data_IF_918683803806
#
_entry.id   IF_918683803806
#
_cell.length_a   1.000
_cell.length_b   1.000
_cell.length_c   1.000
_cell.angle_alpha   90.00
_cell.angle_beta   90.00
_cell.angle_gamma   90.00
#
_symmetry.space_group_name_H-M   'P 1'
#
loop_
_entity.id
_entity.type
_entity.pdbx_description
1 polymer ?
#
# COMPACT_ATOMS: atom_id res chain seq x y z
N UNK A 1 26.27 -20.59 14.07
CA UNK A 1 25.63 -21.52 12.81
C UNK A 1 24.24 -21.69 12.41
N UNK A 2 23.62 -21.83 11.38
CA UNK A 2 22.57 -21.55 11.08
C UNK A 2 22.04 -23.19 11.63
N UNK A 3 21.17 -24.22 12.46
CA UNK A 3 20.88 -25.02 12.67
C UNK A 3 20.33 -25.72 11.91
N UNK A 4 20.11 -27.23 11.58
CA UNK A 4 19.90 -27.52 10.74
C UNK A 4 18.48 -27.62 9.86
N UNK A 5 17.19 -27.71 11.04
CA UNK A 5 15.81 -26.73 10.82
C UNK A 5 16.03 -25.79 10.07
N UNK A 6 17.07 -24.54 9.80
CA UNK A 6 16.74 -23.50 9.30
C UNK A 6 17.18 -23.31 8.31
N UNK A 7 18.46 -24.28 7.78
CA UNK A 7 18.63 -24.42 6.68
C UNK A 7 17.95 -25.39 5.69
N UNK A 8 17.13 -26.26 6.28
CA UNK A 8 15.95 -27.19 5.20
C UNK A 8 15.38 -26.14 5.22
N UNK A 9 14.79 -25.38 5.64
CA UNK A 9 13.99 -24.38 5.55
C UNK A 9 14.17 -23.43 4.79
N UNK A 10 15.30 -23.14 4.33
CA UNK A 10 15.76 -21.79 3.75
C UNK A 10 15.52 -22.66 2.34
N UNK A 11 16.37 -24.08 2.15
CA UNK A 11 16.55 -24.44 1.32
C UNK A 11 15.11 -24.91 0.39
N UNK A 12 14.09 -25.43 1.30
CA UNK A 12 12.63 -25.60 0.79
C UNK A 12 12.06 -24.23 0.41
N UNK A 13 12.22 -22.63 0.68
CA UNK A 13 11.61 -21.48 0.21
C UNK A 13 12.23 -20.90 -0.46
N UNK A 14 13.47 -21.58 -1.05
CA UNK A 14 14.44 -21.32 -2.27
C UNK A 14 14.37 -21.86 -3.49
N UNK A 15 14.08 -23.64 -3.05
CA UNK A 15 13.77 -24.86 -4.04
C UNK A 15 12.98 -25.19 -4.66
N UNK A 16 12.18 -24.76 -3.39
CA UNK A 16 10.75 -25.49 -3.50
C UNK A 16 9.59 -25.71 -4.06
N UNK A 17 9.83 -24.00 -5.09
CA UNK A 17 9.13 -24.08 -6.57
C UNK A 17 9.10 -25.06 -7.61
N UNK A 18 10.51 -25.38 -7.88
CA UNK A 18 11.04 -26.32 -8.39
C UNK A 18 11.04 -27.89 -8.06
N UNK A 19 9.70 -27.71 -7.36
CA UNK A 19 9.51 -29.47 -6.48
C UNK A 19 8.30 -30.17 -7.69
N UNK A 20 8.86 -31.07 -8.18
CA UNK A 20 8.17 -31.73 -9.02
C UNK A 20 7.04 -32.42 -8.68
N UNK A 21 6.26 -32.75 -7.35
CA UNK A 21 5.08 -33.41 -6.36
C UNK A 21 4.01 -32.60 -6.62
N UNK A 22 2.66 -32.89 -7.62
CA UNK A 22 1.75 -32.05 -7.80
C UNK A 22 0.86 -31.82 -6.93
N UNK A 23 0.80 -32.67 -5.48
CA UNK A 23 0.61 -32.71 -4.14
C UNK A 23 0.69 -31.43 -3.21
N UNK A 24 2.45 -30.65 -3.62
CA UNK A 24 2.72 -29.60 -2.66
C UNK A 24 3.22 -28.78 -3.75
N UNK A 25 3.12 -28.79 -5.14
CA UNK A 25 3.18 -27.88 -6.23
C UNK A 25 2.48 -26.23 -5.77
N UNK A 26 0.98 -26.50 -5.63
CA UNK A 26 0.33 -25.48 -5.05
C UNK A 26 0.53 -24.40 -4.05
N UNK A 27 1.53 -25.52 -2.88
CA UNK A 27 2.30 -24.47 -2.02
C UNK A 27 3.34 -24.11 -1.77
N UNK A 28 4.32 -24.32 -3.13
CA UNK A 28 5.79 -24.24 -3.07
C UNK A 28 5.03 -23.22 -4.38
N UNK A 29 4.50 -23.15 -5.18
CA UNK A 29 4.02 -21.94 -6.75
C UNK A 29 4.08 -20.31 -6.13
N UNK A 30 3.89 -20.58 -4.81
CA UNK A 30 3.69 -19.40 -3.96
C UNK A 30 5.05 -18.81 -3.53
N UNK A 31 6.11 -19.89 -3.53
CA UNK A 31 7.51 -18.91 -3.21
C UNK A 31 8.50 -18.74 -4.57
N UNK A 32 7.82 -17.25 -4.96
CA UNK A 32 8.72 -16.98 -6.06
C UNK A 32 10.01 -16.75 -6.01
N UNK A 33 10.24 -16.34 -4.90
CA UNK A 33 11.49 -15.84 -4.57
C UNK A 33 12.68 -16.61 -5.39
N UNK A 34 12.69 -18.06 -4.94
CA UNK A 34 13.36 -19.28 -5.43
C UNK A 34 13.29 -19.40 -7.26
N UNK A 35 12.40 -18.87 -7.79
CA UNK A 35 12.92 -18.56 -8.91
C UNK A 35 13.20 -17.59 -10.05
N UNK A 36 13.53 -16.61 -8.71
CA UNK A 36 14.75 -15.51 -8.96
C UNK A 36 16.46 -15.54 -8.28
N UNK A 37 16.51 -16.99 -8.11
CA UNK A 37 18.05 -16.59 -7.44
C UNK A 37 19.08 -17.10 -8.76
N UNK A 38 19.70 -16.10 -8.38
CA UNK A 38 20.55 -16.11 -9.94
C UNK A 38 20.62 -14.56 -10.77
N UNK A 39 19.34 -14.18 -10.45
CA UNK A 39 18.97 -12.90 -11.46
C UNK A 39 18.58 -11.53 -10.05
N UNK A 40 20.08 -11.10 -9.87
CA UNK A 40 20.40 -10.28 -9.03
C UNK A 40 19.42 -8.62 -8.92
N UNK A 41 19.21 -8.27 -9.92
CA UNK A 41 18.36 -7.26 -10.65
C UNK A 41 16.95 -7.22 -10.59
N UNK A 42 16.38 -8.92 -10.96
CA UNK A 42 14.98 -8.98 -10.93
C UNK A 42 14.57 -9.28 -9.44
N UNK A 43 15.36 -10.06 -8.58
CA UNK A 43 15.46 -10.05 -7.51
C UNK A 43 15.27 -8.41 -6.38
N UNK A 44 16.07 -8.00 -6.89
CA UNK A 44 16.09 -6.52 -6.49
C UNK A 44 14.83 -5.69 -6.60
N UNK A 45 14.29 -5.50 -7.90
CA UNK A 45 12.79 -5.31 -8.55
C UNK A 45 12.10 -5.81 -7.77
N UNK A 46 11.88 -7.08 -7.59
CA UNK A 46 10.69 -7.35 -7.12
C UNK A 46 10.81 -7.16 -5.31
N UNK A 47 11.74 -7.65 -5.14
CA UNK A 47 12.02 -6.97 -3.25
C UNK A 47 11.67 -5.50 -3.24
N UNK A 48 11.78 -4.60 -4.41
CA UNK A 48 11.60 -3.08 -4.48
C UNK A 48 9.68 -2.85 -4.61
N UNK A 49 9.58 -3.96 -5.51
CA UNK A 49 7.96 -3.44 -6.10
C UNK A 49 7.05 -4.68 -5.00
N UNK A 50 7.21 -5.65 -4.28
CA UNK A 50 7.07 -6.65 -3.42
C UNK A 50 7.46 -6.85 -2.33
N UNK A 51 7.93 -6.05 -1.93
CA UNK A 51 8.82 -6.18 -0.35
C UNK A 51 7.72 -6.40 0.86
N UNK A 52 6.69 -6.09 0.74
CA UNK A 52 5.56 -6.34 1.35
C UNK A 52 4.96 -8.17 1.44
N UNK A 53 4.91 -8.59 -0.15
CA UNK A 53 4.68 -10.38 -0.54
C UNK A 53 5.97 -10.99 0.52
N UNK A 54 6.99 -10.62 0.48
CA UNK A 54 8.40 -11.42 0.50
C UNK A 54 7.98 -11.53 2.48
N UNK A 55 7.06 -10.79 2.56
CA UNK A 55 7.18 -10.12 4.27
C UNK A 55 6.03 -11.26 4.71
N UNK A 56 5.25 -12.13 3.91
CA UNK A 56 4.35 -12.98 4.10
C UNK A 56 4.94 -14.09 4.63
N UNK A 57 6.17 -14.38 4.30
CA UNK A 57 6.75 -15.89 4.67
C UNK A 57 6.99 -15.83 5.98
N UNK A 58 7.47 -14.17 6.24
CA UNK A 58 8.18 -14.40 7.75
C UNK A 58 6.62 -14.21 9.15
N UNK A 59 5.14 -14.00 8.68
CA UNK A 59 4.24 -14.57 9.83
C UNK A 59 3.57 -13.88 10.11
N UNK A 60 2.18 -13.89 10.41
CA UNK A 60 1.29 -12.67 10.91
C UNK A 60 1.24 -12.01 12.49
N UNK A 61 2.53 -12.06 12.68
CA UNK A 61 2.79 -11.27 14.18
C UNK A 61 3.44 -9.83 13.15
N UNK A 62 3.63 -10.01 12.19
CA UNK A 62 4.20 -8.20 11.64
C UNK A 62 2.99 -7.25 10.83
N UNK A 63 1.79 -7.82 10.81
CA UNK A 63 0.65 -7.11 9.80
C UNK A 63 0.37 -5.43 9.99
N UNK A 64 0.96 -5.21 11.74
CA UNK A 64 0.60 -3.90 11.98
C UNK A 64 2.09 -2.87 11.72
N UNK A 65 3.09 -3.84 11.47
CA UNK A 65 4.00 -3.31 11.12
C UNK A 65 4.39 -2.93 9.68
N UNK A 66 4.06 -3.84 8.78
CA UNK A 66 3.84 -3.56 7.31
C UNK A 66 2.93 -2.56 6.80
N UNK A 67 1.72 -2.29 7.44
CA UNK A 67 0.75 -0.73 6.97
C UNK A 67 2.15 0.51 7.95
N UNK A 68 2.48 0.42 8.47
CA UNK A 68 3.87 1.67 9.18
C UNK A 68 5.06 1.28 7.95
N UNK A 69 5.32 0.41 7.37
CA UNK A 69 6.56 0.62 6.48
C UNK A 69 6.10 0.99 5.63
N UNK A 70 5.05 0.74 4.69
CA UNK A 70 4.32 1.20 3.29
C UNK A 70 3.64 2.58 4.12
N UNK A 71 3.85 2.83 4.57
CA UNK A 71 2.97 4.68 5.14
C UNK A 71 4.80 5.25 4.97
N UNK A 72 5.68 4.72 5.70
CA UNK A 72 6.67 5.23 5.79
C UNK A 72 8.02 5.69 4.33
N UNK A 73 7.39 4.51 3.77
CA UNK A 73 8.18 4.13 2.25
C UNK A 73 7.14 5.22 1.44
N UNK A 74 5.95 5.65 1.41
CA UNK A 74 5.05 6.59 0.51
C UNK A 74 5.22 8.00 0.95
N UNK A 75 5.62 8.38 2.13
CA UNK A 75 5.85 9.30 2.69
C UNK A 75 7.05 10.14 2.19
N UNK A 76 7.92 9.33 2.67
CA UNK A 76 9.70 8.87 1.88
C UNK A 76 9.69 9.74 0.46
N UNK A 77 8.98 8.80 -0.08
CA UNK A 77 8.50 8.50 -1.53
C UNK A 77 8.26 10.02 -1.90
N UNK A 78 6.98 10.76 -1.81
CA UNK A 78 6.35 11.79 -1.81
C UNK A 78 7.32 13.11 -1.10
N UNK A 79 7.97 12.88 -0.47
CA UNK A 79 8.68 14.13 0.07
C UNK A 79 10.04 14.27 -1.11
N UNK A 80 10.44 13.23 -1.44
CA UNK A 80 11.55 13.27 -2.22
C UNK A 80 11.08 13.92 -3.80
N UNK A 81 10.28 13.07 -3.91
CA UNK A 81 9.49 13.40 -5.61
C UNK A 81 8.61 14.83 -5.55
N UNK A 82 8.20 15.18 -4.59
CA UNK A 82 7.14 16.49 -4.47
C UNK A 82 8.26 17.56 -4.64
N UNK A 83 9.48 17.80 -3.98
CA UNK A 83 10.20 18.28 -3.40
C UNK A 83 9.81 19.63 -2.42
N UNK A 84 10.47 20.83 -2.23
CA UNK A 84 10.31 22.05 -1.68
C UNK A 84 9.24 22.52 -1.98
N UNK A 85 8.75 22.90 -0.67
CA UNK A 85 7.05 23.46 -1.21
C UNK A 85 5.75 22.91 -0.40
N UNK A 86 5.94 21.65 -1.16
CA UNK A 86 4.93 20.53 -0.40
C UNK A 86 5.20 19.83 1.04
N UNK A 87 4.39 20.02 2.11
CA UNK A 87 4.11 19.37 3.16
C UNK A 87 3.58 18.17 3.01
N UNK A 88 4.44 16.40 3.25
CA UNK A 88 3.52 15.64 3.38
C UNK A 88 3.85 15.12 5.16
N UNK A 89 2.96 14.53 5.37
CA UNK A 89 2.98 14.18 6.62
C UNK A 89 1.93 12.89 7.11
N UNK A 90 2.63 12.34 7.71
CA UNK A 90 1.61 10.87 8.27
C UNK A 90 0.71 11.37 9.57
N UNK A 91 -0.09 10.56 8.86
CA UNK A 91 -1.39 10.95 9.68
C UNK A 91 -1.93 12.17 10.04
N UNK A 92 -2.07 12.93 8.56
CA UNK A 92 -1.96 14.14 8.47
C UNK A 92 -4.02 14.52 8.69
N UNK A 93 -4.20 15.63 8.48
CA UNK A 93 -5.29 16.50 8.52
C UNK A 93 -5.74 17.38 7.22
N UNK A 94 -6.82 17.05 6.70
CA UNK A 94 -7.59 18.20 5.86
C UNK A 94 -8.12 19.34 7.28
N UNK A 95 -7.98 20.66 7.19
CA UNK A 95 -8.50 21.42 8.11
C UNK A 95 -9.76 21.26 7.70
N UNK A 96 -10.83 21.50 8.64
CA UNK A 96 -12.42 21.72 8.54
C UNK A 96 -13.01 20.21 8.26
N UNK A 97 -11.84 19.18 7.97
CA UNK A 97 -12.53 17.79 7.27
C UNK A 97 -12.65 16.86 8.98
N UNK A 98 -14.13 16.72 9.53
CA UNK A 98 -14.14 15.92 10.42
C UNK A 98 -15.13 15.04 10.60
N UNK A 99 -14.94 14.01 11.62
CA UNK A 99 -16.01 12.50 11.59
C UNK A 99 -16.92 13.29 12.75
N UNK A 100 -18.02 13.08 12.35
CA UNK A 100 -18.93 13.14 13.19
C UNK A 100 -19.04 14.76 13.85
N UNK A 101 -18.65 15.71 13.51
CA UNK A 101 -19.14 17.27 13.73
C UNK A 101 -17.87 17.16 15.25
N UNK A 102 -16.76 16.13 15.45
CA UNK A 102 -16.59 16.28 16.80
C UNK A 102 -14.34 16.47 16.63
N UNK A 103 -14.47 15.11 15.38
CA UNK A 103 -13.13 14.67 15.69
C UNK A 103 -12.49 15.00 14.34
N UNK A 104 -11.28 15.97 14.08
CA UNK A 104 -10.90 15.43 12.94
C UNK A 104 -10.38 14.22 12.30
N UNK A 105 -10.94 14.85 10.77
CA UNK A 105 -10.58 13.44 9.71
C UNK A 105 -9.09 13.07 9.72
N UNK A 106 -8.42 12.06 9.73
CA UNK A 106 -7.16 11.54 10.14
C UNK A 106 -7.05 10.64 8.43
N UNK A 107 -6.28 11.15 7.64
CA UNK A 107 -5.63 10.55 6.71
C UNK A 107 -4.01 9.87 6.54
N UNK A 108 -4.13 8.58 5.94
CA UNK A 108 -2.57 7.57 6.32
C UNK A 108 -1.66 9.14 5.98
N UNK A 109 -1.56 9.81 4.91
CA UNK A 109 -0.75 10.72 4.66
C UNK A 109 -1.73 11.90 4.36
N UNK A 110 -1.25 13.05 4.58
CA UNK A 110 -1.58 14.54 3.87
C UNK A 110 -0.69 14.96 3.51
N UNK A 111 -1.08 15.69 1.83
CA UNK A 111 0.21 16.52 1.01
C UNK A 111 -0.86 18.10 1.54
N UNK A 112 0.34 18.87 1.55
CA UNK A 112 -0.78 20.21 1.73
C UNK A 112 0.80 21.06 0.77
N UNK A 113 0.19 22.13 -0.02
CA UNK A 113 0.83 23.13 -1.13
C UNK A 113 -0.26 24.31 -0.96
N UNK A 114 0.24 25.36 -0.82
CA UNK A 114 -1.08 26.62 -0.86
C UNK A 114 -1.80 26.34 -0.46
N UNK A 115 -1.82 25.93 0.56
CA UNK A 115 -3.65 25.82 1.95
C UNK A 115 -4.29 24.87 0.94
N UNK A 116 -3.84 24.15 0.16
CA UNK A 116 -5.05 23.06 -0.69
C UNK A 116 -4.33 21.64 -0.30
N UNK A 117 -5.03 20.85 -0.22
CA UNK A 117 -4.61 19.45 0.20
C UNK A 117 -5.60 18.65 -0.89
N UNK A 118 -4.27 17.33 -0.39
CA UNK A 118 -4.62 16.23 -1.07
C UNK A 118 -4.08 15.05 0.50
N UNK A 119 -5.64 14.40 0.78
CA UNK A 119 -5.48 13.44 1.49
C UNK A 119 -5.33 12.22 1.12
N UNK A 120 -4.39 11.35 1.56
CA UNK A 120 -4.10 9.65 1.01
C UNK A 120 -4.26 9.15 2.31
N UNK A 121 -4.88 7.77 1.51
CA UNK A 121 -5.21 6.49 2.29
C UNK A 121 -4.82 5.49 1.70
N UNK A 122 -4.49 4.82 2.57
CA UNK A 122 -3.24 3.44 2.34
C UNK A 122 -3.56 2.28 2.74
N UNK A 123 -4.36 1.50 1.54
CA UNK A 123 -4.82 -0.07 1.83
C UNK A 123 -3.61 -0.96 1.36
N UNK A 124 -2.36 -1.44 2.05
CA UNK A 124 -2.10 -2.59 2.16
C UNK A 124 -2.22 -4.25 2.70
N UNK A 125 -2.86 -5.45 1.93
CA UNK A 125 -3.53 -6.41 2.22
C UNK A 125 -2.94 -7.31 1.84
N UNK A 126 -2.32 -8.48 2.51
CA UNK A 126 -1.62 -9.22 2.26
C UNK A 126 -3.11 -10.68 1.92
N UNK A 127 -3.55 -10.53 2.80
CA UNK A 127 -5.16 -11.18 3.02
C UNK A 127 -6.13 -10.54 3.04
N UNK A 128 -7.40 -11.30 2.70
CA UNK A 128 -8.45 -10.92 3.42
C UNK A 128 -9.05 -10.09 4.84
N UNK A 129 -9.04 -8.96 5.24
CA UNK A 129 -9.41 -8.57 6.32
C UNK A 129 -10.85 -7.45 6.45
N UNK A 130 -11.18 -7.11 7.35
CA UNK A 130 -12.62 -5.82 7.36
C UNK A 130 -12.02 -4.61 7.26
N UNK A 131 -10.62 -4.59 6.96
CA UNK A 131 -9.81 -3.03 6.72
C UNK A 131 -10.26 -2.16 5.14
N UNK A 132 -9.89 -2.95 4.20
CA UNK A 132 -10.74 -2.70 3.02
C UNK A 132 -12.49 -2.49 3.01
N UNK A 133 -12.56 -3.05 3.97
CA UNK A 133 -14.68 -2.89 3.55
C UNK A 133 -15.04 -1.66 4.35
N UNK A 134 -14.56 -1.65 5.39
CA UNK A 134 -14.62 -0.35 6.44
C UNK A 134 -14.02 1.00 5.36
N UNK A 135 -12.78 1.04 4.90
CA UNK A 135 -12.26 2.45 4.27
C UNK A 135 -13.67 2.48 3.16
N UNK A 136 -13.83 1.10 2.78
CA UNK A 136 -14.97 1.48 1.42
C UNK A 136 -16.26 2.08 1.87
N UNK A 137 -16.71 1.51 3.33
CA UNK A 137 -17.82 2.26 3.61
C UNK A 137 -17.85 3.41 3.99
N UNK A 138 -16.86 4.14 4.57
CA UNK A 138 -16.17 5.57 5.47
C UNK A 138 -15.86 6.63 3.51
N UNK A 139 -15.47 5.98 2.36
CA UNK A 139 -15.05 6.44 1.16
C UNK A 139 -16.03 7.40 0.47
N UNK A 140 -17.47 7.54 0.37
CA UNK A 140 -18.25 8.55 -0.02
C UNK A 140 -18.74 9.44 0.66
N UNK A 141 -18.43 9.50 2.00
CA UNK A 141 -18.38 10.15 3.29
C UNK A 141 -17.39 11.38 3.24
N UNK A 142 -16.15 10.88 3.11
CA UNK A 142 -14.99 11.34 2.99
C UNK A 142 -14.50 12.10 2.15
N UNK A 143 -14.77 11.59 0.29
CA UNK A 143 -15.06 11.90 -0.71
C UNK A 143 -15.70 13.54 -0.83
N UNK A 144 -17.14 13.29 0.02
CA UNK A 144 -18.19 14.38 -0.03
C UNK A 144 -17.87 15.28 0.56
N UNK A 145 -17.01 15.07 2.11
CA UNK A 145 -16.15 16.21 2.81
C UNK A 145 -15.05 17.02 2.05
N UNK A 146 -14.37 16.26 1.71
CA UNK A 146 -13.21 16.49 1.14
C UNK A 146 -13.34 17.61 -0.01
N UNK A 147 -14.33 16.68 -1.11
CA UNK A 147 -14.67 17.65 -2.13
C UNK A 147 -15.46 19.45 -2.01
N UNK A 148 -16.09 18.92 -1.05
CA UNK A 148 -17.00 20.56 -0.35
C UNK A 148 -16.03 21.21 -0.51
N UNK A 149 -14.86 21.14 0.62
CA UNK A 149 -13.84 22.05 0.81
C UNK A 149 -12.82 22.32 -0.27
N UNK A 150 -13.24 21.68 -1.38
CA UNK A 150 -12.52 22.48 -2.28
C UNK A 150 -10.79 21.79 -2.11
N UNK A 151 -10.63 20.27 -1.65
CA UNK A 151 -9.57 19.20 -1.62
C UNK A 151 -9.82 18.20 -2.18
N UNK A 152 -9.12 17.71 -1.86
CA UNK A 152 -8.80 16.08 -2.83
C UNK A 152 -8.59 14.81 -2.32
N UNK A 153 -8.67 13.83 -2.32
CA UNK A 153 -8.72 12.44 -1.55
C UNK A 153 -8.20 11.38 -2.53
N UNK A 154 -7.24 10.97 -2.25
CA UNK A 154 -6.60 9.69 -3.16
C UNK A 154 -6.37 8.57 -2.41
N UNK A 155 -6.02 7.37 -3.04
CA UNK A 155 -6.08 5.89 -2.33
C UNK A 155 -5.00 5.02 -3.04
N UNK A 156 -3.83 4.81 -2.11
CA UNK A 156 -2.80 3.91 -2.46
C UNK A 156 -3.78 1.99 -2.30
N UNK A 157 -3.86 1.18 -3.25
CA UNK A 157 -4.48 0.13 -3.25
C UNK A 157 -3.74 -1.40 -3.50
N UNK A 158 -3.09 -1.94 -2.53
CA UNK A 158 -2.33 -3.22 -3.53
C UNK A 158 -2.71 -4.35 -2.36
N UNK A 159 -1.90 -5.38 -2.99
CA UNK A 159 -2.02 -6.47 -2.13
C UNK A 159 -3.39 -7.76 -2.57
N UNK A 160 -3.58 -8.93 -2.41
CA UNK A 160 -4.04 -9.92 -2.85
C UNK A 160 -5.71 -9.56 -1.96
N UNK A 161 -5.04 -9.36 -0.48
CA UNK A 161 -6.22 -9.44 -0.14
C UNK A 161 -7.41 -8.12 -0.44
N UNK A 162 -6.65 -7.16 -0.86
CA UNK A 162 -7.81 -6.30 -1.29
C UNK A 162 -8.36 -6.65 -2.83
N UNK A 163 -7.91 -7.24 -3.83
CA UNK A 163 -8.22 -7.88 -4.97
C UNK A 163 -9.29 -8.39 -4.89
N UNK A 164 -9.34 -9.75 -3.83
CA UNK A 164 -10.58 -10.69 -3.31
C UNK A 164 -11.69 -9.60 -2.99
N UNK A 165 -11.79 -8.21 -2.85
CA UNK A 165 -12.48 -7.26 -2.59
C UNK A 165 -13.73 -6.40 -3.74
N UNK A 166 -14.00 -6.76 -4.61
CA UNK A 166 -14.01 -6.28 -6.06
C UNK A 166 -15.27 -4.90 -5.44
N UNK A 167 -16.54 -5.12 -4.83
CA UNK A 167 -17.36 -4.29 -4.71
C UNK A 167 -16.34 -3.11 -3.66
N UNK A 168 -15.67 -3.60 -2.73
CA UNK A 168 -15.37 -2.25 -1.81
C UNK A 168 -14.33 -1.87 -2.71
N UNK A 169 -13.27 -2.73 -3.44
CA UNK A 169 -12.27 -1.48 -4.29
C UNK A 169 -13.59 -0.78 -5.18
N UNK A 170 -14.29 -1.09 -5.83
CA UNK A 170 -15.19 -0.36 -6.71
C UNK A 170 -16.01 1.01 -6.10
N UNK A 171 -16.17 0.60 -4.84
CA UNK A 171 -16.79 1.83 -4.25
C UNK A 171 -15.62 3.25 -3.71
N UNK A 172 -14.15 2.78 -3.66
CA UNK A 172 -13.33 3.09 -3.28
C UNK A 172 -12.75 3.96 -4.17
N UNK A 173 -13.16 2.93 -5.56
CA UNK A 173 -12.33 4.09 -7.07
C UNK A 173 -13.68 5.05 -7.33
N UNK A 174 -15.01 4.27 -7.39
CA UNK A 174 -15.64 5.73 -7.07
C UNK A 174 -16.00 6.82 -6.41
N UNK A 175 -15.45 6.95 -5.43
CA UNK A 175 -14.79 8.18 -4.11
C UNK A 175 -13.53 8.62 -3.90
N UNK A 176 -13.03 8.58 -5.57
CA UNK A 176 -11.46 8.87 -5.24
C UNK A 176 -11.30 9.92 -6.34
N UNK A 177 -10.48 10.67 -5.96
CA UNK A 177 -9.91 12.03 -7.41
C UNK A 177 -8.83 11.00 -7.91
N UNK A 178 -7.94 9.69 -7.22
CA UNK A 178 -7.06 9.62 -7.98
C UNK A 178 -6.63 8.15 -7.05
N UNK A 179 -6.81 7.13 -7.63
CA UNK A 179 -6.66 5.43 -6.92
C UNK A 179 -5.30 4.49 -7.95
N UNK A 180 -4.39 4.23 -7.00
CA UNK A 180 -2.91 3.93 -7.84
C UNK A 180 -2.76 2.10 -6.96
N UNK A 181 -1.90 1.48 -7.33
CA UNK A 181 -1.24 0.49 -6.85
C UNK A 181 -0.19 1.12 -5.85
N UNK A 182 0.53 -0.07 -5.17
CA UNK A 182 1.47 0.09 -4.86
C UNK A 182 2.74 -0.18 -5.36
N UNK A 183 3.21 0.90 -6.42
CA UNK A 183 4.44 0.71 -7.41
C UNK A 183 4.71 1.95 -7.36
N UNK A 184 6.10 2.60 -7.39
CA UNK A 184 7.06 3.60 -7.88
C UNK A 184 6.25 4.01 -9.35
N UNK A 185 5.93 3.59 -10.04
CA UNK A 185 5.32 4.02 -11.22
C UNK A 185 4.18 4.85 -11.31
N UNK A 186 2.89 3.82 -10.36
CA UNK A 186 1.59 4.34 -9.96
C UNK A 186 2.03 5.44 -8.94
N UNK A 187 2.99 5.83 -7.84
CA UNK A 187 3.01 6.47 -7.56
C UNK A 187 3.74 7.71 -8.09
N UNK A 188 4.65 7.69 -9.40
CA UNK A 188 4.41 9.40 -9.97
C UNK A 188 3.36 9.30 -10.51
N UNK A 189 2.25 8.67 -10.99
CA UNK A 189 1.28 9.18 -11.07
C UNK A 189 0.04 9.71 -10.68
N UNK A 190 0.56 9.12 -8.77
CA UNK A 190 -0.40 10.18 -7.74
C UNK A 190 0.87 11.60 -7.84
N UNK A 191 1.84 11.44 -7.68
CA UNK A 191 2.97 12.85 -7.80
C UNK A 191 2.53 13.93 -8.59
N UNK A 192 2.13 13.06 -10.10
CA UNK A 192 1.70 13.89 -11.42
C UNK A 192 0.30 14.95 -10.86
N UNK A 193 -0.80 13.85 -10.48
CA UNK A 193 -2.20 14.10 -9.98
C UNK A 193 -2.01 15.33 -8.74
N UNK A 194 -1.10 15.02 -7.88
CA UNK A 194 -0.93 16.07 -6.97
C UNK A 194 -0.28 17.53 -7.30
N UNK A 195 0.72 17.48 -7.94
CA UNK A 195 1.33 18.99 -9.08
C UNK A 195 0.05 19.36 -9.20
N UNK A 196 -0.60 18.63 -10.37
CA UNK A 196 -1.60 19.42 -11.20
C UNK A 196 -3.02 19.75 -10.25
N UNK A 197 -3.25 19.74 -9.39
CA UNK A 197 -4.36 19.81 -8.67
C UNK A 197 -3.86 20.82 -7.58
N UNK A 198 -2.68 20.54 -6.41
CA UNK A 198 -2.69 21.85 -5.74
C UNK A 198 -1.12 22.44 -6.22
N UNK A 199 -0.61 22.28 -7.39
CA UNK A 199 1.07 22.92 -7.48
C UNK A 199 0.94 24.31 -8.15
#
# INVERSE_FOLDING_TARGET
>A
PLNGFYKDLITLLLFGSNAVDDYISDIFSKCIVGNMMGEAEELKDFIKQRYIFVSRITGGAQANGLGNAAQVYAENYFQKKLGTGYVVKSNGHIPGITQNDRTETTFDLSVEHNNKYVGIEISFQVTTNSTIERKAGQAQARYNAVEKSGNYIAYIIDGAGNFQRESALTSICQYSHCTVAYTDAEFDVLVEFIREKIG
#
